data_IF_505541767976
#
_entry.id   IF_505541767976
#
_cell.length_a   1.000
_cell.length_b   1.000
_cell.length_c   1.000
_cell.angle_alpha   90.00
_cell.angle_beta   90.00
_cell.angle_gamma   90.00
#
_symmetry.space_group_name_H-M   'P 1'
#
loop_
_entity.id
_entity.type
_entity.pdbx_description
1 polymer ?
#
# COMPACT_ATOMS: atom_id res chain seq x y z
N UNK A 1 -4.10 21.43 75.26
CA UNK A 1 -6.04 21.86 75.92
C UNK A 1 -6.66 21.08 75.28
N UNK A 2 -7.58 20.64 75.31
CA UNK A 2 -8.88 20.15 74.63
C UNK A 2 -8.96 19.24 72.95
N UNK A 3 -8.91 18.41 73.43
CA UNK A 3 -10.13 17.49 73.32
C UNK A 3 -10.90 18.36 71.17
N UNK A 4 -11.00 17.08 70.44
CA UNK A 4 -11.99 15.97 70.50
C UNK A 4 -13.38 16.17 69.87
N UNK A 5 -13.87 15.68 68.40
CA UNK A 5 -15.22 15.55 68.31
C UNK A 5 -15.72 17.12 67.33
N UNK A 6 -16.96 16.65 66.29
CA UNK A 6 -17.04 15.33 65.62
C UNK A 6 -18.07 16.27 64.27
N UNK A 7 -18.22 15.60 63.41
CA UNK A 7 -19.73 14.98 62.97
C UNK A 7 -20.41 16.14 62.00
N UNK A 8 -20.52 15.50 60.88
CA UNK A 8 -21.88 15.66 59.97
C UNK A 8 -21.96 16.76 58.88
N UNK A 9 -21.80 16.62 57.18
CA UNK A 9 -22.49 16.70 56.14
C UNK A 9 -22.89 16.32 54.96
N UNK A 10 -23.32 14.94 55.55
CA UNK A 10 -23.56 13.92 54.21
C UNK A 10 -24.59 14.53 53.07
N UNK A 11 -24.06 14.91 52.03
CA UNK A 11 -25.12 15.15 51.00
C UNK A 11 -24.72 14.43 49.80
N UNK A 12 -25.68 13.69 49.43
CA UNK A 12 -25.87 12.78 48.04
C UNK A 12 -26.21 13.87 46.90
N UNK A 13 -25.17 13.61 46.10
CA UNK A 13 -25.97 13.72 44.94
C UNK A 13 -25.17 13.61 43.83
N UNK A 14 -25.14 12.24 43.00
CA UNK A 14 -24.92 11.75 41.41
C UNK A 14 -23.66 12.08 41.36
N UNK A 15 -22.60 10.92 40.81
CA UNK A 15 -21.60 11.42 40.24
C UNK A 15 -20.44 10.30 39.96
N UNK A 16 -21.25 9.04 39.23
CA UNK A 16 -20.17 8.06 39.38
C UNK A 16 -18.73 8.57 38.66
N UNK A 17 -17.88 9.39 39.11
CA UNK A 17 -16.81 9.35 37.67
C UNK A 17 -16.56 7.81 37.51
N UNK A 18 -16.46 7.65 36.24
CA UNK A 18 -15.72 6.60 36.07
C UNK A 18 -14.36 7.16 35.23
N UNK A 19 -13.31 7.07 35.86
CA UNK A 19 -11.87 7.61 34.85
C UNK A 19 -12.06 6.30 34.02
N UNK A 20 -12.46 6.84 32.67
CA UNK A 20 -12.08 5.80 31.99
C UNK A 20 -10.17 6.39 31.55
N UNK A 21 -9.72 5.62 31.74
CA UNK A 21 -8.28 5.45 31.15
C UNK A 21 -8.15 5.46 29.69
N UNK A 22 -7.59 5.76 28.88
CA UNK A 22 -7.65 6.00 27.82
C UNK A 22 -6.22 5.38 27.36
N UNK A 23 -5.87 4.20 27.37
CA UNK A 23 -4.88 3.69 26.95
C UNK A 23 -4.69 3.80 25.36
N UNK A 24 -3.76 4.86 25.24
CA UNK A 24 -2.85 5.35 24.27
C UNK A 24 -2.00 3.88 23.99
N UNK A 25 -2.87 2.88 22.96
CA UNK A 25 -1.55 2.25 22.04
C UNK A 25 -1.18 2.66 21.21
N UNK A 26 -0.12 2.66 21.33
CA UNK A 26 1.40 3.18 20.17
C UNK A 26 0.97 2.44 18.88
N UNK A 27 0.82 3.02 18.09
CA UNK A 27 -0.07 2.70 16.66
C UNK A 27 1.90 2.36 16.42
N UNK A 28 1.36 1.03 15.78
CA UNK A 28 2.75 0.48 15.21
C UNK A 28 2.54 0.72 13.93
N UNK A 29 3.89 2.05 13.32
CA UNK A 29 3.36 1.78 12.04
C UNK A 29 4.54 0.91 11.49
N UNK A 30 4.02 0.27 10.95
CA UNK A 30 4.01 -0.86 9.83
C UNK A 30 4.31 -0.46 8.51
N UNK A 31 6.22 -0.25 9.06
CA UNK A 31 6.58 0.09 7.41
C UNK A 31 6.27 -0.44 6.32
N UNK A 32 5.45 -0.07 5.15
CA UNK A 32 5.47 -0.61 4.27
C UNK A 32 6.64 -1.14 3.68
N UNK A 33 6.16 -2.35 3.20
CA UNK A 33 7.18 -3.36 2.55
C UNK A 33 7.56 -3.17 1.31
N UNK A 34 8.66 -4.04 0.32
CA UNK A 34 8.30 -3.43 -1.24
C UNK A 34 6.90 -3.68 -1.73
N UNK A 35 6.26 -4.74 -1.46
CA UNK A 35 5.34 -5.43 -2.32
C UNK A 35 3.85 -4.42 -2.14
N UNK A 36 4.28 -3.61 -0.40
CA UNK A 36 2.65 -2.68 -0.33
C UNK A 36 3.14 -0.99 -0.97
N UNK A 37 4.86 -0.74 -1.17
CA UNK A 37 4.95 -0.16 -2.16
C UNK A 37 4.95 -0.05 -3.19
N UNK A 38 5.20 -1.09 -4.08
CA UNK A 38 4.54 -1.28 -5.56
C UNK A 38 3.28 -1.07 -5.38
N UNK A 39 1.86 -1.88 -4.74
CA UNK A 39 0.54 -1.23 -5.03
C UNK A 39 0.78 0.10 -4.62
N UNK A 40 1.35 0.66 -4.26
CA UNK A 40 1.11 2.39 -3.53
C UNK A 40 1.36 3.42 -4.56
N UNK A 41 2.20 3.01 -5.34
CA UNK A 41 2.95 3.55 -6.87
C UNK A 41 1.88 3.09 -7.99
N UNK A 42 1.39 1.98 -8.10
CA UNK A 42 0.66 1.62 -9.25
C UNK A 42 -1.08 2.39 -9.08
N UNK A 43 -1.13 2.23 -7.80
CA UNK A 43 -2.57 2.70 -7.44
C UNK A 43 -2.26 4.45 -7.80
N UNK A 44 -1.72 5.20 -7.65
CA UNK A 44 -0.66 6.59 -7.88
C UNK A 44 -0.67 7.03 -9.56
N UNK A 45 -0.35 5.85 -10.21
CA UNK A 45 0.77 5.80 -11.42
C UNK A 45 1.68 6.62 -11.08
N UNK A 46 2.28 6.04 -10.13
CA UNK A 46 3.62 6.98 -9.48
C UNK A 46 4.94 6.47 -9.91
N UNK A 47 5.38 6.66 -11.14
CA UNK A 47 6.54 6.37 -11.86
C UNK A 47 7.53 6.14 -11.05
N UNK A 48 8.13 7.48 -10.37
CA UNK A 48 9.47 7.44 -9.48
C UNK A 48 8.97 6.69 -8.12
N UNK A 49 8.57 6.63 -7.50
CA UNK A 49 7.86 5.28 -6.62
C UNK A 49 8.20 3.42 -7.31
N UNK A 50 7.41 3.58 -8.20
CA UNK A 50 7.49 2.47 -9.08
C UNK A 50 8.87 1.93 -9.29
N UNK A 51 10.01 3.41 -10.03
CA UNK A 51 11.09 2.88 -10.65
C UNK A 51 12.20 2.20 -9.59
N UNK A 52 12.31 2.52 -8.12
CA UNK A 52 13.11 2.13 -7.31
C UNK A 52 13.07 0.61 -6.98
N UNK A 53 11.90 -0.07 -7.46
CA UNK A 53 11.59 -1.57 -7.15
C UNK A 53 12.06 -2.10 -8.80
N UNK A 54 12.04 -1.59 -10.27
CA UNK A 54 12.44 -2.22 -10.58
C UNK A 54 13.59 -2.93 -11.10
N UNK A 55 13.87 -4.17 -11.44
CA UNK A 55 14.42 -5.03 -11.56
C UNK A 55 15.43 -4.41 -12.55
N UNK A 56 16.38 -4.60 -13.29
CA UNK A 56 17.57 -4.26 -14.26
C UNK A 56 16.82 -4.78 -15.89
N UNK A 57 15.87 -5.74 -15.68
CA UNK A 57 15.31 -6.49 -16.66
C UNK A 57 13.70 -6.41 -16.12
N UNK A 58 13.03 -6.02 -16.96
CA UNK A 58 11.29 -6.24 -16.70
C UNK A 58 11.23 -6.76 -17.99
N UNK A 59 10.20 -7.46 -17.55
CA UNK A 59 8.85 -8.09 -18.65
C UNK A 59 8.06 -6.89 -18.78
N UNK A 60 7.39 -6.64 -19.85
CA UNK A 60 6.07 -5.39 -19.64
C UNK A 60 5.43 -6.28 -21.05
N UNK A 61 3.89 -6.77 -20.43
CA UNK A 61 3.19 -7.02 -21.06
C UNK A 61 1.98 -5.70 -21.10
N UNK A 62 1.85 -5.12 -22.55
CA UNK A 62 0.55 -4.21 -22.99
C UNK A 62 -0.05 -4.68 -23.74
N UNK A 63 -1.26 -5.01 -23.64
CA UNK A 63 -2.92 -5.27 -24.94
C UNK A 63 -1.69 -6.45 -25.16
N UNK A 64 -1.49 -7.69 -24.58
CA UNK A 64 -0.90 -8.76 -25.39
C UNK A 64 0.16 -8.65 -25.76
N UNK A 65 1.22 -7.96 -26.01
CA UNK A 65 2.25 -8.02 -26.47
C UNK A 65 3.22 -7.74 -25.45
N UNK A 66 3.85 -9.23 -24.56
CA UNK A 66 5.02 -9.26 -23.50
C UNK A 66 6.31 -8.43 -24.25
N UNK A 67 6.96 -7.69 -24.26
CA UNK A 67 8.51 -7.58 -24.38
C UNK A 67 9.71 -7.03 -23.25
N UNK A 68 10.83 -7.30 -23.51
CA UNK A 68 11.62 -6.98 -21.89
C UNK A 68 12.74 -5.99 -22.52
N UNK A 69 12.29 -5.20 -21.48
CA UNK A 69 13.42 -3.73 -21.33
C UNK A 69 14.21 -3.69 -20.30
N UNK A 70 15.05 -2.63 -20.22
CA UNK A 70 16.25 -2.75 -19.23
C UNK A 70 14.88 -1.50 -18.55
N UNK A 71 15.50 -1.51 -16.84
CA UNK A 71 15.17 -0.65 -16.60
C UNK A 71 14.54 0.80 -16.38
N UNK A 72 15.71 1.25 -17.65
CA UNK A 72 15.75 3.03 -17.82
C UNK A 72 14.38 2.63 -19.47
N UNK A 73 14.56 1.54 -20.05
CA UNK A 73 13.46 1.82 -20.84
C UNK A 73 11.90 0.93 -20.44
N UNK A 74 11.83 0.60 -19.33
CA UNK A 74 10.65 0.53 -18.23
C UNK A 74 10.14 1.27 -18.06
N UNK A 75 11.27 2.14 -17.62
CA UNK A 75 10.80 3.55 -16.84
C UNK A 75 9.63 4.41 -17.52
N UNK A 76 10.35 4.94 -18.74
CA UNK A 76 10.16 5.21 -20.05
C UNK A 76 8.72 4.96 -20.67
N UNK A 77 8.60 3.76 -20.93
CA UNK A 77 7.42 2.98 -21.41
C UNK A 77 6.63 2.98 -20.63
N UNK A 78 6.52 3.09 -18.67
CA UNK A 78 5.37 2.75 -18.04
C UNK A 78 4.86 4.52 -17.81
N UNK A 79 5.91 5.47 -17.86
CA UNK A 79 5.58 6.76 -18.02
C UNK A 79 4.51 7.30 -18.77
N UNK A 80 4.68 6.79 -20.23
CA UNK A 80 3.82 6.65 -21.27
C UNK A 80 2.74 6.29 -20.83
N UNK A 81 2.24 4.79 -20.83
CA UNK A 81 1.13 4.42 -20.02
C UNK A 81 0.83 5.11 -19.09
N UNK A 82 1.38 5.39 -18.10
CA UNK A 82 0.07 5.89 -17.06
C UNK A 82 0.12 7.99 -17.40
N UNK A 83 0.80 8.26 -18.44
CA UNK A 83 0.84 9.62 -18.89
C UNK A 83 -0.94 9.13 -20.05
N UNK A 84 -0.59 8.31 -20.68
CA UNK A 84 -1.83 7.82 -21.44
C UNK A 84 -3.32 7.46 -20.47
N UNK A 85 -3.01 6.82 -19.10
CA UNK A 85 -3.92 5.92 -18.58
C UNK A 85 -3.98 6.58 -17.78
N UNK A 86 -4.32 8.40 -16.76
CA UNK A 86 -4.66 8.23 -15.76
C UNK A 86 -5.32 7.54 -14.90
N UNK A 87 -4.82 6.97 -13.52
CA UNK A 87 -5.46 5.96 -12.48
C UNK A 87 -6.55 6.57 -12.02
N UNK A 88 -7.84 6.16 -11.81
CA UNK A 88 -9.02 6.77 -11.12
C UNK A 88 -9.28 6.08 -10.25
N UNK A 89 -9.14 4.54 -10.25
CA UNK A 89 -9.09 3.32 -8.80
C UNK A 89 -8.15 2.24 -8.91
N UNK A 90 -7.57 2.07 -8.48
CA UNK A 90 -6.91 0.30 -8.18
C UNK A 90 -7.58 -0.42 -6.93
N UNK A 91 -8.01 -1.53 -7.34
CA UNK A 91 -8.45 -2.69 -6.40
C UNK A 91 -7.85 -3.73 -6.46
N UNK A 92 -7.01 -3.70 -5.18
CA UNK A 92 -5.72 -5.08 -5.50
C UNK A 92 -7.16 -6.18 -4.56
N UNK A 93 -7.22 -7.57 -6.15
CA UNK A 93 -8.04 -8.48 -5.68
C UNK A 93 -7.35 -9.43 -5.55
N UNK A 94 -6.57 -9.96 -6.07
CA UNK A 94 -5.84 -11.18 -5.40
C UNK A 94 -4.52 -10.74 -5.27
N UNK A 95 -3.51 -11.70 -3.92
CA UNK A 95 -1.96 -11.40 -3.63
C UNK A 95 -1.68 -12.86 -3.15
N UNK A 96 -0.12 -13.14 -3.43
CA UNK A 96 0.29 -14.10 -2.75
C UNK A 96 1.82 -14.13 -3.40
N UNK A 97 2.19 -15.10 -2.59
CA UNK A 97 3.60 -16.03 -2.44
C UNK A 97 4.47 -15.70 -1.12
N UNK A 98 5.35 -16.90 -1.44
CA UNK A 98 6.42 -16.02 0.11
C UNK A 98 7.76 -15.58 -0.09
N UNK A 99 8.29 -16.43 -1.23
CA UNK A 99 10.32 -15.89 -1.08
C UNK A 99 9.59 -14.57 -3.07
N UNK A 100 8.50 -14.63 -3.35
CA UNK A 100 8.75 -14.26 -4.31
C UNK A 100 6.82 -13.62 -3.81
N UNK A 101 6.94 -12.10 -4.47
CA UNK A 101 5.62 -11.53 -4.09
C UNK A 101 4.99 -11.54 -5.38
N UNK A 102 3.60 -11.36 -5.60
CA UNK A 102 2.31 -11.05 -7.12
C UNK A 102 1.31 -10.58 -6.19
N UNK A 103 0.68 -9.68 -7.30
CA UNK A 103 -0.65 -9.37 -7.09
C UNK A 103 -1.48 -9.27 -8.63
N UNK A 104 -2.82 -8.82 -8.05
CA UNK A 104 -3.59 -8.72 -9.35
C UNK A 104 -4.46 -7.77 -9.12
N UNK A 105 -4.31 -6.81 -9.75
CA UNK A 105 -5.56 -5.50 -9.18
C UNK A 105 -6.63 -5.03 -10.50
N UNK A 106 -7.86 -4.78 -10.03
CA UNK A 106 -8.69 -3.91 -11.28
C UNK A 106 -8.22 -2.48 -11.19
N UNK A 107 -7.77 -2.28 -12.24
CA UNK A 107 -7.27 -0.83 -12.67
C UNK A 107 -8.16 0.47 -13.54
N UNK A 108 -8.53 1.02 -13.11
CA UNK A 108 -9.45 1.84 -13.87
C UNK A 108 -8.89 3.26 -14.19
N UNK A 109 -8.92 3.31 -15.45
CA UNK A 109 -7.94 4.46 -15.88
C UNK A 109 -9.15 5.51 -16.49
N UNK A 110 -8.70 6.68 -17.18
CA UNK A 110 -9.91 7.77 -17.92
C UNK A 110 -9.99 6.86 -19.37
N UNK A 111 -9.19 6.11 -19.70
CA UNK A 111 -9.05 5.18 -21.11
C UNK A 111 -9.37 3.90 -21.24
N UNK A 112 -10.16 3.14 -20.21
CA UNK A 112 -10.03 1.72 -20.18
C UNK A 112 -10.00 1.22 -19.00
N UNK A 113 -10.70 0.27 -18.58
CA UNK A 113 -10.40 -0.95 -16.95
C UNK A 113 -9.08 -2.11 -17.58
N UNK A 114 -8.54 -2.04 -16.97
CA UNK A 114 -7.07 -3.19 -16.89
C UNK A 114 -6.93 -3.99 -15.63
N UNK A 115 -6.92 -5.21 -15.97
CA UNK A 115 -6.55 -6.47 -14.84
C UNK A 115 -4.82 -6.36 -15.29
N UNK A 116 -4.25 -5.98 -13.53
CA UNK A 116 -2.45 -5.66 -13.64
C UNK A 116 -2.45 -6.23 -12.91
N UNK A 117 -1.67 -7.62 -13.68
CA UNK A 117 -0.94 -8.11 -12.74
C UNK A 117 1.11 -8.13 -12.71
N UNK A 118 1.07 -8.25 -11.58
CA UNK A 118 2.86 -7.82 -11.19
C UNK A 118 3.52 -8.68 -10.52
N UNK A 119 4.33 -9.15 -10.47
CA UNK A 119 5.53 -9.80 -9.72
C UNK A 119 6.70 -9.54 -9.17
N UNK A 120 7.00 -9.54 -7.94
CA UNK A 120 8.20 -9.73 -7.76
C UNK A 120 8.97 -10.44 -6.88
N UNK A 121 10.15 -10.45 -6.77
CA UNK A 121 11.08 -11.68 -6.41
C UNK A 121 12.28 -11.20 -6.08
N UNK A 122 12.84 -12.06 -5.16
CA UNK A 122 13.51 -11.95 -4.15
C UNK A 122 15.12 -11.90 -4.81
N UNK A 123 15.85 -10.47 -4.95
CA UNK A 123 16.84 -10.84 -5.45
C UNK A 123 18.46 -10.27 -4.98
N UNK A 124 19.62 -11.25 -4.46
CA UNK A 124 20.12 -10.69 -3.16
C UNK A 124 19.36 -10.34 -1.66
N UNK A 125 19.63 -9.23 -1.54
CA UNK A 125 19.19 -8.53 -0.06
C UNK A 125 17.63 -7.64 -0.75
N UNK A 126 17.31 -7.84 -1.86
CA UNK A 126 16.11 -6.96 -1.94
C UNK A 126 15.29 -7.36 -2.95
N UNK A 127 13.29 -7.09 -2.80
CA UNK A 127 12.82 -7.83 -3.75
C UNK A 127 12.47 -6.77 -4.59
N UNK A 128 12.33 -7.33 -6.17
CA UNK A 128 12.26 -6.27 -6.88
C UNK A 128 11.46 -6.66 -8.13
N UNK A 129 10.26 -5.64 -8.86
CA UNK A 129 9.35 -5.69 -10.00
C UNK A 129 9.93 -6.34 -11.25
N UNK A 130 9.53 -7.55 -11.68
CA UNK A 130 10.28 -8.24 -12.87
C UNK A 130 9.37 -8.13 -13.63
N UNK A 131 8.04 -8.42 -13.59
CA UNK A 131 7.21 -8.65 -14.59
C UNK A 131 5.68 -7.71 -14.11
N UNK A 132 5.76 -6.58 -15.45
CA UNK A 132 4.33 -6.29 -14.77
C UNK A 132 3.00 -6.17 -16.12
N UNK A 133 1.87 -6.64 -16.22
CA UNK A 133 0.82 -6.81 -17.15
C UNK A 133 -0.19 -6.18 -17.34
N UNK A 134 -0.06 -5.82 -18.32
CA UNK A 134 -1.84 -4.72 -18.29
C UNK A 134 -2.39 -5.32 -19.67
N UNK A 135 -4.18 -5.81 -19.25
CA UNK A 135 -4.78 -6.60 -19.85
C UNK A 135 -5.96 -5.89 -19.86
N UNK A 136 -5.95 -5.30 -21.18
CA UNK A 136 -7.83 -4.97 -21.07
C UNK A 136 -8.60 -5.57 -20.15
N UNK A 137 -9.83 -5.42 -19.71
CA UNK A 137 -11.02 -6.04 -19.00
C UNK A 137 -12.34 -5.87 -20.73
#
# INVERSE_FOLDING_TARGET
MKKLLMVLGILLLGGVFTTFTLSARPIEIVAAGPFEDVVAALKQGDINGLSRYLDNNVEINIAGKPNSYSKAQAEIILKDFFSKNPVKSFELVHQGGDNSRFGIANMVTNNGTFRVSFFLQKKGGSMVLNELRFENK
#
